data_IF_156929795861
#
_entry.id   IF_156929795861
#
_cell.length_a   1.000
_cell.length_b   1.000
_cell.length_c   1.000
_cell.angle_alpha   90.00
_cell.angle_beta   90.00
_cell.angle_gamma   90.00
#
_symmetry.space_group_name_H-M   'P 1'
#
loop_
_entity.id
_entity.type
_entity.pdbx_description
1 polymer ?
#
# COMPACT_ATOMS: atom_id res chain seq x y z
N UNK A 1 -18.27 3.93 -8.40
CA UNK A 1 -17.63 3.33 -7.16
C UNK A 1 -16.64 3.91 -7.36
N UNK A 2 -15.90 4.89 -6.38
CA UNK A 2 -14.65 5.51 -5.93
C UNK A 2 -13.95 4.07 -6.29
N UNK A 3 -12.52 3.70 -6.91
CA UNK A 3 -11.50 3.23 -6.26
C UNK A 3 -11.04 2.90 -5.53
N UNK A 4 -10.33 2.35 -4.23
CA UNK A 4 -9.32 2.04 -3.70
C UNK A 4 -8.08 2.88 -3.57
N UNK A 5 -7.53 3.65 -3.43
CA UNK A 5 -6.30 4.55 -3.46
C UNK A 5 -5.41 3.29 -2.82
N UNK A 6 -4.76 2.94 -3.37
CA UNK A 6 -3.47 2.25 -2.82
C UNK A 6 -1.87 2.71 -3.10
N UNK A 7 -1.37 2.52 -2.71
CA UNK A 7 0.40 2.73 -2.35
C UNK A 7 1.19 1.69 -1.83
N UNK A 8 1.65 0.81 -3.32
CA UNK A 8 2.35 0.30 -2.77
C UNK A 8 4.35 0.31 -2.99
N UNK A 9 4.96 -0.44 -2.36
CA UNK A 9 6.44 0.16 -2.16
C UNK A 9 7.24 -0.27 -3.49
N UNK A 10 8.16 0.41 -3.95
CA UNK A 10 9.03 0.48 -4.96
C UNK A 10 9.81 -0.50 -4.73
N UNK A 11 10.47 -1.37 -4.41
CA UNK A 11 11.28 -2.32 -4.06
C UNK A 11 11.40 -3.29 -4.83
N UNK A 12 12.72 -4.20 -4.68
CA UNK A 12 12.85 -5.48 -5.99
C UNK A 12 12.15 -6.58 -5.04
N UNK A 13 11.53 -6.36 -4.08
CA UNK A 13 11.13 -7.95 -3.05
C UNK A 13 9.65 -7.64 -3.46
N UNK A 14 8.72 -6.33 -3.82
CA UNK A 14 7.85 -6.14 -3.95
C UNK A 14 7.68 -6.58 -5.56
N UNK A 15 7.94 -6.54 -6.75
CA UNK A 15 7.99 -7.41 -7.91
C UNK A 15 6.88 -8.64 -7.72
N UNK A 16 7.43 -9.59 -7.00
CA UNK A 16 6.18 -10.78 -7.36
C UNK A 16 4.65 -10.45 -6.76
N UNK A 17 4.75 -9.57 -5.59
CA UNK A 17 3.24 -9.30 -5.18
C UNK A 17 2.23 -7.98 -6.29
N UNK A 18 3.55 -6.99 -7.06
CA UNK A 18 2.93 -6.28 -8.10
C UNK A 18 2.55 -7.18 -9.26
N UNK A 19 3.19 -7.92 -9.84
CA UNK A 19 2.87 -8.69 -11.28
C UNK A 19 1.94 -9.30 -10.82
N UNK A 20 1.39 -9.90 -9.37
CA UNK A 20 -0.08 -10.60 -8.60
C UNK A 20 -0.90 -9.93 -9.23
N UNK A 21 -0.97 -8.73 -8.32
CA UNK A 21 -1.99 -7.49 -8.59
C UNK A 21 -1.83 -7.19 -9.84
N UNK A 22 -0.89 -6.50 -10.80
CA UNK A 22 -1.76 -5.99 -12.09
C UNK A 22 -2.35 -7.39 -13.17
N UNK A 23 -2.27 -8.01 -12.23
CA UNK A 23 -3.07 -9.74 -13.66
C UNK A 23 -4.25 -9.82 -11.93
N UNK A 24 -4.85 -9.46 -11.72
CA UNK A 24 -5.55 -9.72 -10.33
C UNK A 24 -6.69 -8.88 -11.35
N UNK A 25 -8.01 -9.27 -10.98
CA UNK A 25 -9.44 -8.40 -11.20
C UNK A 25 -9.48 -7.68 -10.28
N UNK A 26 -8.43 -7.38 -9.51
CA UNK A 26 -8.28 -6.58 -8.14
C UNK A 26 -7.87 -4.98 -8.94
N UNK A 27 -7.29 -4.91 -9.71
CA UNK A 27 -7.12 -3.89 -10.18
C UNK A 27 -8.12 -2.86 -11.40
N UNK A 28 -9.35 -3.80 -11.23
CA UNK A 28 -10.88 -2.94 -11.85
C UNK A 28 -11.15 -1.87 -10.39
N UNK A 29 -10.77 -2.27 -9.38
CA UNK A 29 -11.17 -2.05 -7.81
C UNK A 29 -10.40 -1.12 -7.08
N UNK A 30 -8.98 -0.92 -7.77
CA UNK A 30 -8.53 -0.17 -6.94
C UNK A 30 -7.99 1.42 -7.99
N UNK A 31 -6.75 1.92 -7.30
CA UNK A 31 -5.97 3.17 -8.45
C UNK A 31 -4.65 2.93 -7.48
N UNK A 32 -3.68 2.23 -8.00
CA UNK A 32 -2.36 1.52 -7.74
C UNK A 32 -1.74 2.71 -7.70
N UNK A 33 -0.59 3.23 -7.01
CA UNK A 33 0.65 4.21 -6.99
C UNK A 33 2.02 2.78 -6.58
N UNK A 34 2.74 3.48 -7.05
CA UNK A 34 3.80 2.50 -6.75
C UNK A 34 4.93 3.63 -6.59
N UNK A 35 5.56 3.53 -4.69
CA UNK A 35 6.52 4.96 -4.29
C UNK A 35 7.04 4.25 -3.52
N UNK A 36 8.52 5.35 -2.80
CA UNK A 36 8.98 4.79 -1.60
C UNK A 36 8.13 4.88 -0.41
N UNK A 37 8.85 3.57 0.62
CA UNK A 37 8.06 3.52 1.97
C UNK A 37 7.61 4.65 3.04
N UNK A 38 8.46 5.97 2.63
CA UNK A 38 8.09 6.98 3.26
C UNK A 38 7.08 7.51 2.65
N UNK A 39 7.08 8.31 1.62
CA UNK A 39 5.56 8.78 0.82
C UNK A 39 4.45 7.63 1.12
N UNK A 40 4.75 6.47 0.59
CA UNK A 40 3.58 5.44 1.07
C UNK A 40 2.78 5.87 2.44
N UNK A 41 3.55 5.62 2.97
CA UNK A 41 3.27 6.37 4.87
C UNK A 41 2.81 8.26 4.60
N UNK A 42 3.54 8.93 4.09
CA UNK A 42 2.73 10.58 3.94
C UNK A 42 0.83 10.10 2.98
N UNK A 43 1.38 9.27 2.16
CA UNK A 43 0.10 9.88 1.41
C UNK A 43 -0.43 8.86 2.42
N UNK A 44 -0.65 8.22 3.14
CA UNK A 44 -1.45 7.47 4.21
C UNK A 44 -1.82 8.64 5.46
N UNK A 45 -1.10 9.04 5.79
CA UNK A 45 -1.57 10.02 7.11
C UNK A 45 -1.80 11.16 6.50
N UNK A 46 -1.76 11.72 4.96
CA UNK A 46 -2.06 12.70 4.34
C UNK A 46 -3.76 12.55 3.83
N UNK A 47 -4.04 11.63 4.17
CA UNK A 47 -5.75 10.86 3.67
C UNK A 47 -5.53 11.05 1.91
N UNK A 48 -4.18 11.03 1.43
CA UNK A 48 -4.06 10.20 -0.25
C UNK A 48 -4.22 9.12 -0.66
N UNK A 49 -4.07 8.15 0.15
CA UNK A 49 -4.07 6.97 0.11
C UNK A 49 -4.72 6.36 1.26
N UNK A 50 -5.90 5.43 0.97
CA UNK A 50 -6.86 4.55 1.49
C UNK A 50 -6.13 3.61 1.98
N UNK A 51 -5.04 2.78 1.68
CA UNK A 51 -4.16 1.63 1.82
C UNK A 51 -2.93 1.90 1.26
N UNK A 52 -1.86 1.29 2.42
CA UNK A 52 -0.17 2.06 2.17
C UNK A 52 0.28 0.38 2.71
N UNK A 53 1.80 -0.08 1.70
CA UNK A 53 2.72 -0.99 2.69
C UNK A 53 3.23 0.05 2.84
N UNK A 54 3.62 0.96 4.49
CA UNK A 54 4.28 1.36 5.07
C UNK A 54 5.58 0.92 6.30
N UNK A 55 6.30 1.75 6.62
CA UNK A 55 6.91 1.49 7.59
C UNK A 55 6.60 1.01 8.94
N UNK A 56 6.68 0.16 10.24
CA UNK A 56 6.16 -0.01 11.30
C UNK A 56 6.01 1.10 12.27
N UNK A 57 7.31 1.69 11.88
CA UNK A 57 7.39 2.91 12.36
C UNK A 57 6.63 4.10 12.63
N UNK A 58 5.82 4.43 11.06
CA UNK A 58 4.83 4.60 10.46
C UNK A 58 3.00 4.71 11.38
N UNK A 59 3.27 3.57 12.21
CA UNK A 59 2.22 3.40 12.77
C UNK A 59 1.85 3.90 14.16
N UNK A 60 2.92 4.90 14.47
CA UNK A 60 2.96 5.64 15.70
C UNK A 60 2.62 7.01 15.20
N UNK A 61 2.31 7.57 13.62
CA UNK A 61 1.77 8.49 13.38
C UNK A 61 0.36 8.76 13.07
N UNK A 62 -0.26 7.54 12.69
CA UNK A 62 -1.77 7.52 12.67
C UNK A 62 -2.53 7.27 13.64
N UNK A 63 -3.74 8.43 13.47
CA UNK A 63 -4.67 8.57 14.57
C UNK A 63 -5.58 7.27 14.66
N UNK A 64 -5.90 6.43 13.67
CA UNK A 64 -6.18 5.31 13.74
C UNK A 64 -5.95 4.36 12.41
N UNK A 65 -5.79 2.83 12.37
CA UNK A 65 -5.37 2.28 11.41
C UNK A 65 -5.95 1.09 11.33
N UNK A 66 -5.99 -0.13 10.75
CA UNK A 66 -6.32 -1.31 10.56
C UNK A 66 -5.27 -1.82 9.55
N UNK A 67 -4.58 -3.12 10.27
CA UNK A 67 -3.60 -4.11 9.60
C UNK A 67 -4.97 -4.74 9.16
N UNK A 68 -4.86 -4.99 7.34
CA UNK A 68 -5.18 -5.49 6.51
C UNK A 68 -4.53 -7.02 6.39
N UNK A 69 -4.75 -8.01 6.66
CA UNK A 69 -4.21 -9.67 6.59
C UNK A 69 -3.30 -9.66 7.18
N UNK A 70 -2.64 -11.09 7.28
CA UNK A 70 -1.98 -11.62 8.43
C UNK A 70 -0.55 -11.93 7.24
N UNK A 71 -0.18 -11.25 6.50
CA UNK A 71 0.70 -11.66 5.20
C UNK A 71 1.68 -10.57 5.23
N UNK A 72 2.44 -10.73 4.91
CA UNK A 72 3.50 -9.56 4.82
C UNK A 72 4.23 -10.03 3.47
N UNK A 73 5.16 -8.74 3.00
CA UNK A 73 5.97 -8.87 2.12
C UNK A 73 7.88 -9.01 2.63
N UNK A 74 7.99 -10.13 3.21
CA UNK A 74 9.50 -10.51 3.31
C UNK A 74 10.24 -10.81 2.31
N UNK A 75 11.39 -10.70 3.06
CA UNK A 75 12.84 -10.68 1.92
C UNK A 75 13.05 -12.33 2.12
#
# INVERSE_FOLDING_TARGET
MNKIRVSAVSYTNTYPFLNGIRKSKVMEQIDLSVDYPSACAQKVIDDQADIGIIPTAALLSLPEYYINTDFCIGT
#
